data_IF_777729424088
#
_entry.id   IF_777729424088
#
_cell.length_a   1.000
_cell.length_b   1.000
_cell.length_c   1.000
_cell.angle_alpha   90.00
_cell.angle_beta   90.00
_cell.angle_gamma   90.00
#
_symmetry.space_group_name_H-M   'P 1'
#
loop_
_entity.id
_entity.type
_entity.pdbx_description
1 polymer ?
#
# COMPACT_ATOMS: atom_id res chain seq x y z
N UNK A 1 -13.35 -47.85 3.04
CA UNK A 1 -12.50 -47.11 2.33
C UNK A 1 -10.67 -47.42 2.80
N UNK A 2 -9.94 -47.97 1.43
CA UNK A 2 -9.01 -48.23 1.35
C UNK A 2 -7.71 -47.46 2.18
N UNK A 3 -6.77 -47.84 2.91
CA UNK A 3 -5.53 -47.61 3.28
C UNK A 3 -4.76 -46.16 2.39
N UNK A 4 -4.76 -47.03 0.94
CA UNK A 4 -3.85 -46.02 -0.39
C UNK A 4 -5.08 -44.54 -0.19
N UNK A 5 -6.38 -45.00 -0.60
CA UNK A 5 -7.30 -43.61 -0.71
C UNK A 5 -6.59 -42.67 0.91
N UNK A 6 -6.66 -43.09 2.57
CA UNK A 6 -6.40 -42.15 3.36
C UNK A 6 -5.31 -41.68 3.13
N UNK A 7 -4.18 -42.61 2.64
CA UNK A 7 -2.67 -41.68 2.07
C UNK A 7 -3.01 -40.88 1.28
N UNK A 8 -3.71 -40.84 0.37
CA UNK A 8 -3.41 -39.84 -1.07
C UNK A 8 -4.72 -38.66 -0.62
N UNK A 9 -5.80 -38.80 0.51
CA UNK A 9 -6.48 -37.87 0.83
C UNK A 9 -5.10 -36.90 1.75
N UNK A 10 -4.44 -37.87 2.92
CA UNK A 10 -3.66 -36.90 3.71
C UNK A 10 -2.54 -36.29 3.03
N UNK A 11 -1.90 -36.49 1.93
CA UNK A 11 -1.01 -36.02 0.82
C UNK A 11 -1.76 -34.80 0.46
N UNK A 12 -3.05 -35.17 -0.18
CA UNK A 12 -3.66 -33.49 -0.66
C UNK A 12 -4.02 -32.54 -0.17
N UNK A 13 -4.59 -32.95 1.44
CA UNK A 13 -4.41 -31.52 2.38
C UNK A 13 -3.07 -31.38 2.51
N UNK A 14 -2.23 -32.02 2.69
CA UNK A 14 -1.07 -31.26 2.73
C UNK A 14 -0.75 -30.47 2.14
N UNK A 15 -0.79 -30.96 0.44
CA UNK A 15 -0.04 -30.27 -0.59
C UNK A 15 -1.37 -28.67 -0.41
N UNK A 16 -2.18 -28.91 -0.43
CA UNK A 16 -3.02 -27.72 -0.15
C UNK A 16 -2.69 -26.98 0.74
N UNK A 17 -2.46 -27.18 1.62
CA UNK A 17 -1.71 -26.25 3.05
C UNK A 17 -0.73 -25.87 2.72
N UNK A 18 0.18 -26.80 2.14
CA UNK A 18 1.33 -25.75 2.08
C UNK A 18 1.83 -25.26 0.58
N UNK A 19 1.44 -25.98 -0.01
CA UNK A 19 1.31 -25.26 -1.49
C UNK A 19 0.17 -24.32 -2.29
N UNK A 20 -0.84 -25.18 -3.05
CA UNK A 20 -1.76 -24.32 -3.19
C UNK A 20 -2.43 -23.00 -2.23
N UNK A 21 -3.01 -23.22 -1.20
CA UNK A 21 -3.48 -22.07 -0.28
C UNK A 21 -2.15 -21.07 -0.41
N UNK A 22 -1.16 -21.32 0.29
CA UNK A 22 -0.08 -20.18 0.12
C UNK A 22 -0.18 -19.75 -1.31
N UNK A 23 -0.04 -20.34 -2.21
CA UNK A 23 0.36 -19.75 -3.91
C UNK A 23 -0.75 -19.01 -3.96
N UNK A 24 -2.14 -19.44 -3.82
CA UNK A 24 -3.63 -18.60 -4.24
C UNK A 24 -3.46 -17.37 -3.17
N UNK A 25 -2.92 -17.60 -2.04
CA UNK A 25 -3.12 -16.21 -1.17
C UNK A 25 -2.44 -15.25 -1.90
N UNK A 26 -0.70 -15.88 -1.97
CA UNK A 26 0.48 -15.10 -2.69
C UNK A 26 0.16 -14.11 -3.94
N UNK A 27 -1.13 -15.03 -5.09
CA UNK A 27 -1.70 -14.67 -6.46
C UNK A 27 -2.63 -13.21 -5.94
N UNK A 28 -3.51 -13.51 -4.70
CA UNK A 28 -4.63 -12.13 -4.47
C UNK A 28 -3.85 -11.09 -4.08
N UNK A 29 -2.77 -11.39 -3.02
CA UNK A 29 -2.05 -10.49 -2.32
C UNK A 29 -1.37 -9.56 -3.49
N UNK A 30 -0.86 -10.18 -4.59
CA UNK A 30 -0.53 -9.19 -5.73
C UNK A 30 -1.49 -9.19 -6.65
N UNK A 31 -2.84 -9.21 -6.55
CA UNK A 31 -4.18 -8.50 -7.24
C UNK A 31 -4.41 -7.40 -6.38
N UNK A 32 -4.30 -7.55 -5.25
CA UNK A 32 -4.81 -6.26 -3.89
C UNK A 32 -3.73 -5.36 -3.89
N UNK A 33 -2.25 -5.77 -4.08
CA UNK A 33 -1.65 -4.47 -4.02
C UNK A 33 -1.46 -3.46 -5.60
N UNK A 34 -1.70 -4.58 -6.83
CA UNK A 34 -1.70 -3.50 -7.88
C UNK A 34 -2.60 -2.60 -7.90
N UNK A 35 -4.11 -3.22 -7.24
CA UNK A 35 -4.97 -2.47 -7.60
C UNK A 35 -4.88 -1.04 -6.65
N UNK A 36 -4.15 -1.49 -5.09
CA UNK A 36 -4.26 -0.29 -4.05
C UNK A 36 -2.99 0.88 -4.89
N UNK A 37 -2.08 0.02 -5.49
CA UNK A 37 -1.13 0.67 -6.39
C UNK A 37 -1.49 1.89 -7.35
N UNK A 38 -2.72 1.42 -8.26
CA UNK A 38 -3.06 1.74 -9.13
C UNK A 38 -4.17 3.17 -8.63
N UNK A 39 -4.81 2.64 -7.40
CA UNK A 39 -5.67 3.82 -6.85
C UNK A 39 -4.76 4.86 -6.27
N UNK A 40 -3.75 4.57 -5.39
CA UNK A 40 -3.01 5.60 -4.74
C UNK A 40 -2.07 6.48 -5.66
N UNK A 41 -1.56 5.55 -6.93
CA UNK A 41 -1.20 6.97 -8.47
C UNK A 41 -2.49 7.43 -8.28
N UNK A 42 -3.64 7.38 -8.49
CA UNK A 42 -4.63 7.89 -8.85
C UNK A 42 -4.95 9.18 -8.31
N UNK A 43 -4.88 9.11 -7.51
CA UNK A 43 -5.16 9.78 -5.76
C UNK A 43 -3.98 10.70 -5.54
N UNK A 44 -2.66 10.62 -6.03
CA UNK A 44 -1.24 11.14 -5.78
C UNK A 44 -1.42 12.42 -6.23
N UNK A 45 -1.05 13.60 -5.60
CA UNK A 45 -1.32 14.88 -6.10
C UNK A 45 0.19 14.78 -7.27
N UNK A 46 -0.21 15.85 -8.07
CA UNK A 46 0.74 15.67 -9.61
C UNK A 46 1.63 16.77 -9.42
N UNK A 47 2.61 17.12 -9.06
CA UNK A 47 3.65 18.46 -9.49
C UNK A 47 4.45 18.29 -10.53
N UNK A 48 5.53 17.33 -10.32
CA UNK A 48 6.53 16.26 -11.12
C UNK A 48 6.17 15.32 -11.87
N UNK A 49 5.32 14.56 -11.04
CA UNK A 49 5.18 13.02 -11.22
C UNK A 49 5.92 12.44 -10.88
N UNK A 50 7.07 12.84 -9.86
CA UNK A 50 7.99 11.59 -8.87
C UNK A 50 7.41 11.22 -8.21
N UNK A 51 6.02 11.66 -7.15
CA UNK A 51 5.55 10.94 -6.63
C UNK A 51 4.83 9.48 -7.16
N UNK A 52 3.83 9.95 -7.75
CA UNK A 52 3.29 9.65 -8.38
C UNK A 52 3.90 8.02 -9.01
N UNK A 53 4.99 8.33 -9.72
CA UNK A 53 6.00 7.16 -10.43
C UNK A 53 6.55 6.18 -9.66
N UNK A 54 6.98 6.50 -8.18
CA UNK A 54 7.50 6.34 -7.14
C UNK A 54 6.64 5.47 -6.41
N UNK A 55 5.30 5.26 -6.70
CA UNK A 55 4.52 4.31 -5.77
C UNK A 55 4.63 2.90 -6.38
N UNK A 56 4.97 1.98 -5.41
CA UNK A 56 5.03 0.62 -6.06
C UNK A 56 4.65 -0.12 -5.20
N UNK A 57 4.79 -1.50 -5.09
CA UNK A 57 4.72 -2.34 -4.27
C UNK A 57 4.69 -4.00 -4.05
N UNK A 58 4.99 -4.39 -2.64
CA UNK A 58 6.08 -5.73 -3.15
C UNK A 58 5.47 -7.11 -1.82
N UNK A 59 5.25 -8.00 -2.58
CA UNK A 59 4.47 -8.95 -1.99
C UNK A 59 5.81 -9.95 -1.21
N UNK A 60 5.72 -10.71 0.00
CA UNK A 60 6.50 -11.36 0.57
C UNK A 60 5.87 -12.65 0.78
N UNK A 61 6.20 -14.01 -0.57
CA UNK A 61 4.79 -15.16 -0.19
C UNK A 61 5.01 -15.55 1.08
N UNK A 62 6.87 -15.48 1.42
CA UNK A 62 6.46 -17.05 2.87
C UNK A 62 6.37 -15.82 4.00
N UNK A 63 6.03 -14.85 4.42
CA UNK A 63 5.43 -13.91 5.36
C UNK A 63 3.95 -13.54 4.79
N UNK A 64 3.02 -13.51 3.49
CA UNK A 64 1.95 -13.51 3.29
C UNK A 64 1.91 -12.39 3.63
N UNK A 65 2.45 -11.52 3.19
CA UNK A 65 2.71 -10.26 3.79
C UNK A 65 2.74 -9.26 2.05
N UNK A 66 1.61 -7.79 1.96
CA UNK A 66 1.90 -7.34 0.62
C UNK A 66 1.84 -5.57 1.33
N UNK A 67 2.95 -4.89 1.09
CA UNK A 67 2.76 -3.90 1.15
C UNK A 67 3.12 -2.66 -0.15
N UNK A 68 2.54 -1.48 -0.16
CA UNK A 68 2.24 -0.39 -0.98
C UNK A 68 2.74 0.74 -0.90
N UNK A 69 3.30 1.12 -1.10
CA UNK A 69 3.82 2.45 -0.67
C UNK A 69 5.17 3.55 -1.51
N UNK A 70 5.90 4.15 -1.37
CA UNK A 70 6.58 5.29 -2.02
C UNK A 70 8.00 5.27 -1.11
N UNK A 71 9.10 5.19 -1.69
CA UNK A 71 10.30 5.37 -1.20
C UNK A 71 10.74 6.63 -1.20
N UNK A 72 10.18 7.66 -1.51
CA UNK A 72 10.50 9.40 -2.13
C UNK A 72 10.30 9.96 -0.50
N UNK A 73 11.26 10.66 0.10
CA UNK A 73 11.29 11.18 1.42
C UNK A 73 10.40 11.85 1.45
N UNK A 74 10.03 12.48 1.03
CA UNK A 74 8.44 13.77 0.86
C UNK A 74 7.11 13.00 0.91
N UNK A 75 6.72 11.70 0.48
CA UNK A 75 5.78 11.09 0.65
C UNK A 75 5.04 11.37 1.86
N UNK A 76 6.08 10.61 3.24
CA UNK A 76 5.02 10.85 4.30
C UNK A 76 4.61 12.34 4.66
N UNK A 77 4.58 13.20 4.30
CA UNK A 77 4.40 14.80 4.42
C UNK A 77 3.49 15.49 3.74
N UNK A 78 2.79 14.44 2.59
CA UNK A 78 1.97 14.51 1.04
C UNK A 78 0.92 13.87 2.02
N UNK A 79 0.84 12.68 2.84
CA UNK A 79 0.09 11.40 3.01
C UNK A 79 -0.55 12.50 4.62
N UNK A 80 -0.18 12.63 5.54
CA UNK A 80 -0.59 13.42 6.50
C UNK A 80 -0.45 14.76 6.99
N UNK A 81 0.61 15.51 6.09
CA UNK A 81 0.15 16.76 5.72
C UNK A 81 1.58 17.66 6.70
N UNK A 82 2.05 18.77 6.96
CA UNK A 82 3.27 18.86 7.65
C UNK A 82 2.52 20.52 8.28
N UNK A 83 3.26 20.53 9.56
CA UNK A 83 3.41 21.48 10.20
C UNK A 83 2.12 21.61 11.06
N UNK A 84 1.46 22.72 11.19
CA UNK A 84 0.03 22.47 12.15
C UNK A 84 -1.37 21.81 11.45
N UNK A 85 -1.06 21.29 10.18
CA UNK A 85 -1.58 20.85 9.71
C UNK A 85 -1.47 19.43 9.55
N UNK A 86 -0.79 18.49 10.22
CA UNK A 86 -0.32 17.33 10.84
C UNK A 86 -1.51 16.47 10.93
N UNK A 87 -2.25 15.66 10.05
CA UNK A 87 -3.41 14.79 10.62
C UNK A 87 -2.79 13.90 11.27
N UNK A 88 -1.56 13.39 11.64
CA UNK A 88 -0.93 12.48 13.16
C UNK A 88 -0.47 13.66 14.64
N UNK A 89 -0.91 14.82 14.09
CA UNK A 89 -0.36 15.32 15.36
C UNK A 89 1.41 15.70 15.08
N UNK A 90 2.42 16.07 15.96
CA UNK A 90 3.54 16.33 15.95
C UNK A 90 4.32 17.30 15.08
N UNK A 91 3.36 17.99 14.29
CA UNK A 91 4.19 18.74 12.87
C UNK A 91 5.03 20.00 13.59
N UNK A 92 5.62 20.20 12.94
CA UNK A 92 6.41 22.09 13.34
C UNK A 92 5.48 22.96 13.52
N UNK A 93 5.35 23.56 14.34
CA UNK A 93 4.39 24.78 14.95
C UNK A 93 4.87 26.13 14.86
N UNK A 94 4.16 27.41 14.58
CA UNK A 94 5.13 28.63 14.67
C UNK A 94 5.38 29.17 13.05
N UNK A 95 5.44 28.06 12.10
CA UNK A 95 5.63 28.19 10.58
C UNK A 95 7.26 28.47 10.45
N UNK A 96 8.12 28.21 9.15
CA UNK A 96 9.19 28.46 8.85
C UNK A 96 9.10 29.14 7.57
N UNK A 97 10.24 29.46 7.50
CA UNK A 97 10.79 29.79 5.69
C UNK A 97 11.67 29.05 5.30
N UNK A 98 11.74 28.95 3.99
CA UNK A 98 12.11 27.71 2.85
C UNK A 98 12.47 28.54 1.81
N UNK A 99 12.85 28.13 0.79
CA UNK A 99 13.48 28.65 -0.79
C UNK A 99 13.20 27.32 -1.54
N UNK A 100 13.03 27.65 -2.23
CA UNK A 100 12.59 27.08 -3.49
C UNK A 100 13.36 26.44 -4.36
N UNK A 101 13.40 25.53 -5.37
CA UNK A 101 13.99 25.12 -6.00
C UNK A 101 14.41 26.30 -7.05
N UNK A 102 14.07 27.29 -7.34
CA UNK A 102 13.99 28.30 -8.54
C UNK A 102 14.73 29.40 -7.44
N UNK A 103 15.29 29.08 -6.29
CA UNK A 103 15.83 30.32 -5.30
C UNK A 103 14.68 31.26 -4.86
N UNK A 104 13.25 31.22 -4.78
CA UNK A 104 12.52 31.81 -4.18
C UNK A 104 11.92 31.60 -2.32
N UNK A 105 12.31 32.57 -2.07
CA UNK A 105 12.17 32.60 -0.84
C UNK A 105 10.21 32.70 -0.17
N UNK A 106 10.16 31.31 0.78
CA UNK A 106 8.54 31.53 1.11
C UNK A 106 8.36 30.99 2.50
N UNK A 107 7.51 31.95 2.80
CA UNK A 107 7.01 31.19 4.65
C UNK A 107 5.77 30.42 4.75
N UNK A 108 5.87 29.36 5.55
CA UNK A 108 4.48 28.46 5.51
C UNK A 108 4.62 28.32 7.17
N UNK A 109 3.61 27.71 7.18
CA UNK A 109 2.79 26.94 8.59
C UNK A 109 2.53 25.89 8.62
N UNK A 110 3.21 24.79 6.89
CA UNK A 110 2.80 23.75 6.78
C UNK A 110 2.10 23.48 5.47
N UNK A 111 1.97 22.33 5.42
CA UNK A 111 0.75 21.61 4.20
C UNK A 111 -0.10 21.40 4.68
N UNK A 112 -1.37 21.17 4.10
CA UNK A 112 -2.72 20.20 4.70
C UNK A 112 -2.03 18.43 3.86
N UNK A 113 -2.79 17.56 4.61
CA UNK A 113 -2.91 16.47 4.30
C UNK A 113 -3.39 16.31 2.45
N UNK A 114 -2.51 15.75 1.58
CA UNK A 114 -3.57 15.18 0.76
C UNK A 114 -3.02 13.61 0.18
N UNK A 115 -3.73 12.68 1.30
CA UNK A 115 -3.47 11.58 1.25
C UNK A 115 -3.98 10.71 0.35
N UNK A 116 -3.34 9.72 -0.20
CA UNK A 116 -3.04 8.87 -1.68
C UNK A 116 -3.05 7.71 -1.36
N UNK A 117 -2.59 7.06 -0.24
CA UNK A 117 -2.44 5.70 0.45
C UNK A 117 -3.85 5.08 1.44
N UNK A 118 -3.62 6.00 2.41
CA UNK A 118 -4.97 5.72 3.05
C UNK A 118 -6.34 5.55 2.10
N UNK A 119 -6.83 6.58 0.91
CA UNK A 119 -7.88 6.53 0.62
C UNK A 119 -8.24 4.99 -0.66
N UNK A 120 -6.84 4.94 -1.16
CA UNK A 120 -6.84 4.13 -1.90
C UNK A 120 -6.69 2.19 -1.12
N UNK A 121 -6.73 2.25 0.23
CA UNK A 121 -7.21 1.22 0.97
C UNK A 121 -8.43 0.80 1.65
N UNK A 122 -9.00 2.46 2.15
CA UNK A 122 -10.52 2.46 2.85
C UNK A 122 -11.36 2.67 1.71
N UNK A 123 -11.09 3.17 0.08
CA UNK A 123 -12.53 2.79 -0.66
C UNK A 123 -12.34 1.98 -1.56
N UNK A 124 -11.00 0.84 -1.47
CA UNK A 124 -11.34 -0.40 -1.99
C UNK A 124 -11.42 -1.39 -1.36
N UNK A 125 -12.18 -1.74 -0.22
CA UNK A 125 -11.99 -2.97 0.85
C UNK A 125 -12.72 -3.98 0.12
N UNK A 126 -13.88 -3.44 -0.76
CA UNK A 126 -14.75 -4.72 -1.01
C UNK A 126 -13.95 -4.94 -2.50
N UNK A 127 -13.37 -4.89 -3.12
CA UNK A 127 -12.34 -4.23 -4.38
C UNK A 127 -11.00 -5.66 -4.24
N UNK A 128 -10.53 -5.32 -2.87
CA UNK A 128 -9.63 -5.77 -2.39
C UNK A 128 -9.90 -7.58 -2.05
N UNK A 129 -11.00 -7.83 -0.83
CA UNK A 129 -11.70 -9.15 -0.54
C UNK A 129 -11.83 -9.44 -1.52
N UNK A 130 -12.82 -9.24 -3.08
CA UNK A 130 -12.93 -9.81 -4.27
C UNK A 130 -11.51 -10.71 -4.54
N UNK A 131 -10.43 -10.31 -4.41
CA UNK A 131 -9.13 -10.63 -4.71
C UNK A 131 -8.72 -11.89 -4.51
N UNK A 132 -9.48 -12.37 -2.96
CA UNK A 132 -9.41 -13.43 -2.40
C UNK A 132 -10.70 -14.28 -2.49
N UNK A 133 -11.67 -14.17 -2.99
CA UNK A 133 -12.54 -14.98 -3.07
C UNK A 133 -12.36 -15.89 -4.40
N UNK A 134 -12.99 -17.38 -3.95
CA UNK A 134 -12.86 -18.55 -4.79
C UNK A 134 -11.67 -19.05 -4.71
N UNK A 135 -10.97 -19.29 -3.19
CA UNK A 135 -9.32 -19.50 -3.22
C UNK A 135 -9.54 -21.09 -2.32
N UNK A 136 -10.84 -20.56 -2.19
CA UNK A 136 -11.21 -22.13 -0.97
C UNK A 136 -12.37 -23.20 -1.53
#
# INVERSE_FOLDING_TARGET
MEATNAKQIAANIEKAAHVDIPLALTKGLENACLLIERSAKANAPVRSGNLRSSITHRVTPMALEGVVGSTIDYAPYVEIGTGIYSSMGGGRKGGWFYVDAEGNGHWTEGSHPQPFLKPAMDNNISAIMKCFEGLI
#
